data_IF_625497957712
#
_entry.id   IF_625497957712
#
_cell.length_a   1.000
_cell.length_b   1.000
_cell.length_c   1.000
_cell.angle_alpha   90.00
_cell.angle_beta   90.00
_cell.angle_gamma   90.00
#
_symmetry.space_group_name_H-M   'P 1'
#
loop_
_entity.id
_entity.type
_entity.pdbx_description
1 polymer ?
#
# COMPACT_ATOMS: atom_id res chain seq x y z
N UNK A 1 10.76 1.12 -25.74
CA UNK A 1 10.86 2.78 -25.84
C UNK A 1 12.05 2.97 -26.59
N UNK A 2 13.62 2.27 -25.95
CA UNK A 2 14.41 3.10 -26.84
C UNK A 2 15.13 2.70 -28.28
N UNK A 3 14.53 1.48 -28.36
CA UNK A 3 13.67 1.74 -30.24
C UNK A 3 13.64 2.74 -30.90
N UNK A 4 12.20 3.44 -30.03
CA UNK A 4 11.33 4.71 -30.58
C UNK A 4 12.33 5.61 -30.89
N UNK A 5 13.08 5.44 -29.79
CA UNK A 5 13.83 7.36 -29.35
C UNK A 5 15.32 6.89 -30.48
N UNK A 6 15.77 5.90 -30.75
CA UNK A 6 16.94 5.81 -31.61
C UNK A 6 16.49 6.07 -32.93
N UNK A 7 15.13 5.76 -33.17
CA UNK A 7 14.65 5.62 -34.71
C UNK A 7 13.89 7.39 -34.91
N UNK A 8 14.22 8.00 -33.98
CA UNK A 8 13.51 9.62 -33.70
C UNK A 8 12.01 9.48 -33.54
N UNK A 9 11.34 8.87 -33.48
CA UNK A 9 9.88 8.29 -32.83
C UNK A 9 9.46 8.72 -31.26
N UNK A 10 10.52 8.75 -30.29
CA UNK A 10 9.84 9.46 -29.21
C UNK A 10 11.28 9.98 -28.45
N UNK A 11 11.03 10.81 -27.25
CA UNK A 11 12.02 12.32 -26.62
C UNK A 11 12.55 10.94 -25.63
N UNK A 12 14.31 11.16 -25.21
CA UNK A 12 14.45 10.71 -23.98
C UNK A 12 13.34 11.11 -22.66
N UNK A 13 13.57 12.38 -22.85
CA UNK A 13 12.18 12.92 -21.82
C UNK A 13 11.12 11.83 -21.76
N UNK A 14 10.42 11.23 -22.22
CA UNK A 14 9.03 10.28 -22.20
C UNK A 14 10.17 8.58 -21.59
N UNK A 15 10.85 8.68 -21.75
CA UNK A 15 11.84 7.54 -21.17
C UNK A 15 11.84 7.32 -19.18
N UNK A 16 12.13 8.53 -18.77
CA UNK A 16 11.94 9.37 -17.71
C UNK A 16 10.70 9.72 -16.91
N UNK A 17 9.59 10.06 -17.44
CA UNK A 17 8.37 9.45 -17.02
C UNK A 17 8.04 8.76 -15.69
N UNK A 18 7.46 9.85 -14.84
CA UNK A 18 7.41 8.73 -13.77
C UNK A 18 6.55 7.39 -14.56
N UNK A 19 6.93 6.50 -13.77
CA UNK A 19 6.47 5.11 -14.26
C UNK A 19 4.88 4.91 -13.14
N UNK A 20 3.39 5.27 -13.77
CA UNK A 20 1.99 5.04 -13.01
C UNK A 20 2.26 4.01 -13.30
N UNK A 21 1.69 3.25 -11.56
CA UNK A 21 1.39 1.69 -11.92
C UNK A 21 0.14 1.32 -12.06
N UNK A 22 -1.10 2.53 -12.11
CA UNK A 22 -2.16 2.41 -12.45
C UNK A 22 -2.55 2.18 -13.92
N UNK A 23 -1.65 2.23 -14.60
CA UNK A 23 -1.35 1.86 -16.30
C UNK A 23 -1.67 0.20 -16.06
N UNK A 24 -0.79 -0.46 -15.37
CA UNK A 24 -0.56 -1.96 -15.72
C UNK A 24 -1.10 -2.67 -14.10
N UNK A 25 -1.50 -2.25 -13.30
CA UNK A 25 -2.25 -2.74 -12.00
C UNK A 25 -3.64 -1.85 -12.35
N UNK A 26 -4.86 -2.83 -11.75
CA UNK A 26 -6.11 -2.60 -11.34
C UNK A 26 -6.42 -3.33 -9.96
N UNK A 27 -5.47 -3.91 -9.40
CA UNK A 27 -5.90 -4.71 -8.04
C UNK A 27 -4.67 -4.22 -6.84
N UNK A 28 -4.88 -3.55 -5.86
CA UNK A 28 -3.63 -3.09 -4.88
C UNK A 28 -4.06 -3.94 -3.83
N UNK A 29 -3.00 -3.83 -2.84
CA UNK A 29 -2.67 -4.28 -1.09
C UNK A 29 -2.45 -3.13 -0.59
N UNK A 30 -3.13 -2.48 -0.14
CA UNK A 30 -2.13 -1.15 0.87
C UNK A 30 -2.18 -1.94 2.36
N UNK A 31 -0.82 -1.50 2.35
CA UNK A 31 -0.51 -1.65 3.99
C UNK A 31 -0.32 -0.27 4.44
N UNK A 32 -0.31 0.17 6.06
CA UNK A 32 -0.76 1.27 6.61
C UNK A 32 -0.25 1.05 7.63
N UNK A 33 0.83 1.36 8.53
CA UNK A 33 1.18 1.27 9.58
C UNK A 33 1.16 2.64 10.51
N UNK A 34 0.71 2.43 11.86
CA UNK A 34 0.75 3.57 12.32
C UNK A 34 1.02 3.45 14.00
N UNK A 35 2.46 4.32 14.27
CA UNK A 35 3.30 4.44 15.42
C UNK A 35 2.83 5.42 16.31
N UNK A 36 2.89 5.66 17.83
CA UNK A 36 2.82 6.30 18.33
C UNK A 36 4.24 7.53 18.39
N UNK A 37 4.79 7.06 18.03
CA UNK A 37 6.19 8.37 17.55
C UNK A 37 7.06 7.91 16.64
N UNK A 38 7.52 9.02 16.09
CA UNK A 38 8.82 9.08 14.84
C UNK A 38 9.78 8.14 15.06
N UNK A 39 10.04 7.65 16.02
CA UNK A 39 11.09 6.60 16.17
C UNK A 39 10.49 5.52 16.36
N UNK A 40 9.72 5.00 16.93
CA UNK A 40 8.92 3.76 16.63
C UNK A 40 8.77 3.84 15.21
N UNK A 41 8.17 4.83 14.14
CA UNK A 41 7.91 5.04 12.80
C UNK A 41 8.85 4.29 11.93
N UNK A 42 9.79 5.13 12.14
CA UNK A 42 11.08 4.83 11.30
C UNK A 42 12.07 3.18 11.50
N UNK A 43 11.70 2.66 13.16
CA UNK A 43 11.94 1.49 13.39
C UNK A 43 10.94 0.36 12.65
N UNK A 44 9.99 0.55 13.32
CA UNK A 44 8.68 -0.68 12.10
C UNK A 44 8.91 -0.51 10.85
N UNK A 45 8.68 0.56 10.28
CA UNK A 45 8.59 1.28 8.96
C UNK A 45 10.18 0.53 7.83
N UNK A 46 11.02 0.67 8.88
CA UNK A 46 12.25 0.30 8.36
C UNK A 46 11.97 -1.60 8.25
N UNK A 47 11.87 -1.85 9.11
CA UNK A 47 11.14 -3.82 9.45
C UNK A 47 10.29 -4.16 8.19
N UNK A 48 9.27 -3.09 8.21
CA UNK A 48 8.15 -3.72 7.22
C UNK A 48 8.89 -3.81 6.03
N UNK A 49 9.98 -2.33 5.27
CA UNK A 49 10.51 -2.33 3.94
C UNK A 49 11.28 -3.17 3.71
N UNK A 50 12.04 -3.92 5.01
CA UNK A 50 13.18 -5.21 4.66
C UNK A 50 12.49 -6.55 4.72
N UNK A 51 11.17 -6.38 4.77
CA UNK A 51 10.07 -7.42 4.58
C UNK A 51 9.16 -7.55 3.24
N UNK A 52 8.85 -6.45 3.15
CA UNK A 52 7.66 -6.21 1.66
C UNK A 52 8.19 -7.03 0.41
N UNK A 53 9.28 -7.89 0.25
CA UNK A 53 9.78 -8.67 -0.40
C UNK A 53 9.57 -9.80 -0.62
N UNK A 54 9.47 -10.26 1.13
CA UNK A 54 8.69 -11.78 1.38
C UNK A 54 7.48 -11.91 0.83
N UNK A 55 6.57 -10.53 2.01
CA UNK A 55 5.18 -10.58 1.10
C UNK A 55 5.35 -11.02 -0.23
N UNK A 56 5.73 -9.87 -1.34
CA UNK A 56 5.58 -9.81 -2.91
C UNK A 56 5.30 -11.58 -2.99
N UNK A 57 6.69 -11.99 -2.81
CA UNK A 57 6.96 -13.40 -2.85
C UNK A 57 5.92 -14.28 -2.68
N UNK A 58 5.32 -14.01 -1.17
CA UNK A 58 4.13 -14.98 -0.87
C UNK A 58 3.01 -14.90 -2.05
N UNK A 59 2.45 -13.74 -2.28
CA UNK A 59 1.47 -13.53 -3.42
C UNK A 59 1.66 -13.78 -4.27
N UNK A 60 2.36 -13.79 -4.97
CA UNK A 60 3.42 -14.81 -5.95
C UNK A 60 2.87 -15.57 -6.44
N UNK A 61 2.94 -16.56 -4.68
CA UNK A 61 2.87 -18.06 -5.50
C UNK A 61 1.42 -18.75 -4.72
N UNK A 62 0.85 -17.62 -5.36
CA UNK A 62 -0.85 -17.91 -5.40
C UNK A 62 -1.59 -18.13 -6.95
N UNK A 63 -1.77 -19.34 -7.41
CA UNK A 63 -2.24 -19.43 -8.73
C UNK A 63 -2.81 -18.35 -9.62
N UNK A 64 -3.32 -17.54 -8.92
CA UNK A 64 -3.96 -16.60 -9.75
C UNK A 64 -3.12 -15.11 -9.68
N UNK A 65 -2.08 -15.12 -9.20
CA UNK A 65 -1.31 -13.74 -9.13
C UNK A 65 0.14 -14.06 -10.61
N UNK A 66 -0.23 -13.36 -10.93
CA UNK A 66 1.09 -13.25 -11.32
C UNK A 66 2.58 -12.29 -11.45
N UNK A 67 2.01 -11.79 -10.87
CA UNK A 67 3.61 -10.51 -10.45
C UNK A 67 2.77 -9.57 -9.47
N UNK A 68 3.72 -8.98 -8.70
CA UNK A 68 3.56 -8.13 -7.39
C UNK A 68 4.49 -7.09 -7.60
N UNK A 69 4.42 -5.69 -7.53
CA UNK A 69 4.52 -4.47 -7.31
C UNK A 69 4.83 -3.72 -6.96
N UNK A 70 5.92 -3.61 -5.89
CA UNK A 70 6.27 -2.77 -4.09
C UNK A 70 6.24 -1.58 -4.76
N UNK A 71 5.96 -0.67 -4.53
CA UNK A 71 5.57 0.97 -4.25
C UNK A 71 5.28 1.55 -2.75
N UNK A 72 6.53 2.43 -2.59
CA UNK A 72 6.59 3.03 -1.04
C UNK A 72 5.55 4.20 -1.32
N UNK A 73 4.48 4.52 -0.91
CA UNK A 73 4.14 5.78 -0.70
C UNK A 73 4.57 6.36 -0.18
N UNK A 74 4.27 7.85 -0.40
CA UNK A 74 5.22 8.87 0.26
C UNK A 74 4.92 9.00 1.63
N UNK A 75 5.61 9.15 2.77
CA UNK A 75 5.26 9.28 4.28
C UNK A 75 4.37 10.88 4.49
N UNK A 76 2.80 10.22 4.79
CA UNK A 76 1.94 11.17 5.37
C UNK A 76 2.31 11.67 6.88
N UNK A 77 3.23 12.77 6.73
CA UNK A 77 3.31 13.43 7.74
C UNK A 77 1.97 14.57 8.35
N UNK A 78 1.37 13.92 9.09
CA UNK A 78 0.13 14.82 9.47
C UNK A 78 0.28 15.56 10.64
N UNK A 79 1.34 16.66 10.58
CA UNK A 79 1.52 17.96 11.99
C UNK A 79 2.04 19.11 11.10
N UNK A 80 0.91 20.16 11.78
CA UNK A 80 1.76 21.59 11.87
C UNK A 80 3.19 21.77 11.90
N UNK A 81 3.99 21.94 11.15
CA UNK A 81 5.44 21.86 11.02
C UNK A 81 5.94 22.30 11.93
N UNK A 82 6.94 21.79 12.65
CA UNK A 82 7.78 22.48 12.70
C UNK A 82 9.21 21.89 12.21
N UNK A 83 9.71 22.39 10.90
CA UNK A 83 10.43 21.96 9.92
C UNK A 83 11.88 22.32 10.91
N UNK A 84 12.79 21.54 10.62
CA UNK A 84 13.90 21.31 11.22
C UNK A 84 14.65 21.15 12.95
N UNK A 85 14.25 19.54 13.18
CA UNK A 85 15.20 19.63 14.56
C UNK A 85 16.26 19.62 14.48
N UNK A 86 17.51 20.63 14.78
CA UNK A 86 18.56 20.87 14.94
C UNK A 86 18.87 20.00 16.59
N UNK A 87 19.71 18.70 16.49
CA UNK A 87 20.15 18.73 17.86
C UNK A 87 21.09 19.36 18.63
N UNK A 88 20.39 20.22 19.73
CA UNK A 88 21.03 21.20 20.62
C UNK A 88 20.16 22.02 21.41
N UNK A 89 18.93 22.24 21.03
CA UNK A 89 17.86 23.19 21.64
C UNK A 89 16.54 22.82 22.84
N UNK A 90 17.13 23.05 24.11
CA UNK A 90 15.96 22.33 24.67
C UNK A 90 14.77 23.24 24.51
N UNK A 91 13.38 21.83 24.60
CA UNK A 91 11.79 22.42 24.15
C UNK A 91 11.59 22.84 25.44
N UNK A 92 11.29 24.81 24.95
CA UNK A 92 10.59 25.61 26.41
C UNK A 92 9.15 24.74 26.07
N UNK A 93 8.58 25.29 26.97
CA UNK A 93 6.97 24.39 27.64
C UNK A 93 5.92 25.20 26.58
N UNK A 94 5.29 24.36 25.80
CA UNK A 94 4.46 24.46 24.89
C UNK A 94 2.94 23.75 25.28
N UNK A 95 1.85 24.82 25.69
CA UNK A 95 0.67 24.70 25.96
C UNK A 95 -0.11 22.95 25.51
N UNK A 96 -0.60 21.86 26.48
CA UNK A 96 -1.14 20.77 26.35
C UNK A 96 -2.15 20.83 25.58
N UNK A 97 -2.69 21.27 24.58
CA UNK A 97 -3.79 21.75 23.78
C UNK A 97 -3.45 21.80 22.48
N UNK A 98 -2.76 20.63 21.77
CA UNK A 98 -2.61 20.19 20.39
C UNK A 98 -2.43 18.73 19.87
N UNK A 99 -3.73 18.47 19.05
CA UNK A 99 -3.91 17.31 18.72
C UNK A 99 -2.83 16.93 18.27
N UNK A 100 -2.95 15.37 18.47
CA UNK A 100 -1.85 14.46 18.66
C UNK A 100 -1.77 14.03 16.96
N UNK A 101 -0.59 14.19 16.38
CA UNK A 101 -0.27 14.15 15.00
C UNK A 101 -0.16 12.54 14.60
N UNK A 102 -1.08 11.77 14.01
CA UNK A 102 -0.64 10.18 13.64
C UNK A 102 0.61 9.93 13.36
N UNK A 103 1.58 9.58 13.08
CA UNK A 103 2.51 8.95 13.10
C UNK A 103 2.21 7.53 11.96
N UNK A 104 2.54 8.14 10.81
CA UNK A 104 1.82 6.91 10.06
C UNK A 104 2.81 6.98 8.14
N UNK A 105 2.65 5.80 8.16
CA UNK A 105 3.18 5.06 7.10
C UNK A 105 2.69 4.59 5.66
N UNK A 106 3.09 4.06 4.44
CA UNK A 106 1.65 3.32 3.95
C UNK A 106 2.86 2.77 2.83
N UNK A 107 2.46 1.28 2.35
CA UNK A 107 2.78 0.89 0.77
C UNK A 107 1.87 0.10 0.26
N UNK A 108 1.97 0.44 -0.90
CA UNK A 108 1.32 -0.49 -2.21
C UNK A 108 1.44 -1.24 -3.08
N UNK A 109 0.91 -2.26 -2.93
CA UNK A 109 1.51 -3.52 -3.60
C UNK A 109 0.27 -4.04 -4.83
N UNK A 110 1.05 -3.94 -5.81
CA UNK A 110 0.11 -3.72 -7.46
C UNK A 110 0.21 -5.17 -7.52
N UNK A 111 -0.82 -5.65 -7.65
CA UNK A 111 -1.13 -7.05 -8.26
C UNK A 111 -1.53 -7.85 -9.71
N UNK A 112 -0.88 -8.11 -10.48
CA UNK A 112 -1.56 -8.21 -11.60
C UNK A 112 -2.20 -9.83 -11.81
N UNK A 113 -3.31 -9.87 -11.12
CA UNK A 113 -4.37 -10.65 -10.94
C UNK A 113 -4.50 -11.37 -12.32
N UNK A 114 -4.73 -13.05 -12.90
CA UNK A 114 -4.75 -13.42 -13.82
C UNK A 114 -6.89 -13.62 -14.13
N UNK A 115 -7.09 -13.25 -15.07
CA UNK A 115 -8.79 -12.86 -15.60
C UNK A 115 -9.42 -13.95 -15.34
N UNK A 116 -10.13 -14.50 -15.33
CA UNK A 116 -11.34 -15.91 -15.11
C UNK A 116 -11.47 -15.67 -16.57
N UNK A 117 -11.13 -16.81 -17.14
CA UNK A 117 -11.92 -17.16 -18.82
C UNK A 117 -13.32 -17.03 -19.08
N UNK A 118 -13.70 -16.17 -19.89
CA UNK A 118 -14.67 -15.59 -20.52
C UNK A 118 -15.89 -17.49 -20.51
N UNK A 119 -16.99 -16.70 -19.62
CA UNK A 119 -17.46 -18.30 -19.88
C UNK A 119 -18.38 -18.28 -21.30
N UNK A 120 -18.98 -19.08 -22.17
CA UNK A 120 -19.65 -19.01 -23.37
C UNK A 120 -20.95 -18.14 -23.71
N UNK A 121 -21.09 -17.38 -22.24
CA UNK A 121 -22.40 -17.05 -21.98
C UNK A 121 -21.65 -15.55 -22.12
N UNK A 122 -20.41 -14.94 -22.58
CA UNK A 122 -19.80 -13.73 -22.27
C UNK A 122 -20.19 -13.40 -20.36
N UNK A 123 -20.44 -13.87 -20.07
CA UNK A 123 -20.02 -13.54 -18.43
C UNK A 123 -18.97 -14.05 -18.21
N UNK A 124 -17.91 -13.05 -17.16
CA UNK A 124 -16.85 -13.22 -16.53
C UNK A 124 -17.55 -13.69 -15.20
N UNK A 125 -16.92 -15.07 -14.72
CA UNK A 125 -16.54 -15.30 -13.81
C UNK A 125 -16.01 -14.21 -12.58
N UNK A 126 -16.43 -14.29 -11.73
CA UNK A 126 -15.97 -13.61 -10.41
C UNK A 126 -14.80 -14.53 -9.82
N UNK A 127 -13.35 -14.44 -9.77
CA UNK A 127 -12.67 -14.92 -9.65
C UNK A 127 -12.08 -14.97 -7.88
N UNK A 128 -12.36 -15.80 -7.13
CA UNK A 128 -11.87 -15.12 -5.58
C UNK A 128 -10.61 -15.72 -5.55
N UNK A 129 -10.22 -14.76 -4.46
CA UNK A 129 -8.24 -14.60 -4.94
C UNK A 129 -8.19 -14.45 -2.93
N UNK A 130 -8.12 -16.00 -2.40
CA UNK A 130 -8.20 -15.36 -1.00
C UNK A 130 -6.39 -15.35 -0.52
N UNK A 131 -6.16 -14.40 0.16
CA UNK A 131 -4.43 -13.67 0.16
C UNK A 131 -4.11 -13.80 1.90
N UNK A 132 -5.62 -14.14 2.73
CA UNK A 132 -5.48 -14.15 3.98
C UNK A 132 -4.02 -15.22 4.60
N UNK A 133 -4.01 -16.19 3.80
CA UNK A 133 -2.62 -17.15 4.36
C UNK A 133 -1.21 -16.35 4.28
N UNK A 134 -1.37 -15.75 3.03
CA UNK A 134 0.22 -14.95 3.13
C UNK A 134 0.32 -13.67 3.89
N UNK A 135 -0.67 -12.96 4.19
CA UNK A 135 -0.71 -12.22 4.91
C UNK A 135 -0.59 -12.75 6.44
N UNK A 136 -0.86 -13.68 7.15
CA UNK A 136 -0.87 -14.21 8.03
C UNK A 136 0.54 -14.43 8.67
N UNK A 137 0.87 -15.22 7.22
CA UNK A 137 2.82 -15.48 7.37
C UNK A 137 3.57 -14.31 7.67
N UNK A 138 3.17 -13.04 6.86
CA UNK A 138 4.05 -12.11 6.84
C UNK A 138 3.63 -10.99 8.21
N UNK A 139 2.85 -11.73 8.93
CA UNK A 139 2.32 -10.90 10.58
C UNK A 139 3.46 -11.64 11.33
N UNK A 140 3.58 -13.44 11.18
CA UNK A 140 4.57 -14.25 11.71
C UNK A 140 5.88 -14.02 11.62
N UNK A 141 6.33 -13.26 10.09
CA UNK A 141 7.93 -13.23 10.13
C UNK A 141 7.72 -11.83 10.92
N UNK A 142 7.08 -10.52 10.81
CA UNK A 142 7.01 -9.53 11.37
C UNK A 142 7.82 -9.75 12.65
N UNK A 143 6.35 -10.71 13.68
CA UNK A 143 6.07 -10.64 14.93
C UNK A 143 7.93 -11.54 15.85
N UNK A 144 8.01 -12.81 14.48
CA UNK A 144 9.38 -13.09 15.08
C UNK A 144 10.56 -12.39 15.42
N UNK A 145 10.62 -11.11 14.32
CA UNK A 145 11.57 -10.15 14.41
C UNK A 145 11.08 -9.01 15.32
N UNK A 146 9.86 -8.73 15.92
CA UNK A 146 9.79 -7.98 17.19
C UNK A 146 8.89 -8.61 18.01
N UNK A 147 8.85 -9.41 18.81
CA UNK A 147 7.82 -10.27 19.58
C UNK A 147 7.13 -8.91 20.57
N UNK A 148 7.46 -7.79 20.68
CA UNK A 148 7.14 -6.93 21.40
C UNK A 148 6.13 -5.88 20.77
N UNK A 149 5.79 -5.83 19.52
CA UNK A 149 5.25 -4.84 18.80
C UNK A 149 3.94 -5.73 18.29
N UNK A 150 2.50 -5.08 18.52
CA UNK A 150 1.14 -5.81 18.39
C UNK A 150 1.39 -5.44 16.77
N UNK A 151 1.67 -6.31 15.68
CA UNK A 151 1.30 -5.50 14.17
C UNK A 151 0.36 -5.88 13.79
N UNK A 152 -0.91 -6.76 14.45
CA UNK A 152 -2.27 -6.79 14.09
C UNK A 152 -3.03 -5.46 14.38
N UNK A 153 -2.75 -4.88 15.17
CA UNK A 153 -3.11 -3.24 15.99
C UNK A 153 -2.48 -2.41 15.13
N UNK A 154 -1.68 -2.26 14.45
CA UNK A 154 -0.33 -1.34 13.95
C UNK A 154 -0.59 -1.39 12.80
N UNK A 155 -0.43 -2.08 12.15
CA UNK A 155 -0.38 -2.27 10.68
C UNK A 155 -1.51 -3.19 9.96
N UNK A 156 -2.05 -1.97 8.99
CA UNK A 156 -3.51 -2.10 8.35
C UNK A 156 -3.14 -2.85 6.91
N UNK A 157 -4.15 -4.05 6.77
CA UNK A 157 -3.99 -4.37 5.03
C UNK A 157 -5.49 -4.21 4.95
N UNK A 158 -4.89 -3.50 3.61
CA UNK A 158 -6.42 -2.94 2.91
C UNK A 158 -6.95 -3.49 1.65
N UNK A 159 -7.63 -3.92 0.64
CA UNK A 159 -7.81 -4.14 -0.43
C UNK A 159 -7.89 -2.93 -1.33
N UNK A 160 -7.56 -2.22 -2.62
CA UNK A 160 -8.16 -1.09 -3.40
C UNK A 160 -8.32 -1.78 -5.16
N UNK A 161 -9.24 -1.10 -5.60
CA UNK A 161 -8.96 -1.73 -7.50
C UNK A 161 -9.33 -0.39 -7.90
N UNK A 162 -8.63 -0.19 -9.22
CA UNK A 162 -8.65 1.07 -9.91
C UNK A 162 -9.13 0.88 -11.28
N UNK A 163 -10.57 1.25 -11.37
CA UNK A 163 -11.35 1.10 -12.97
C UNK A 163 -10.98 2.47 -13.46
N UNK A 164 -10.57 1.71 -15.29
CA UNK A 164 -10.08 3.11 -15.56
C UNK A 164 -11.03 4.16 -16.41
N UNK A 165 -12.19 4.54 -16.01
CA UNK A 165 -12.99 5.29 -16.39
C UNK A 165 -13.41 6.12 -15.05
N UNK A 166 -13.54 7.84 -16.14
CA UNK A 166 -13.90 9.14 -15.28
C UNK A 166 -14.47 8.58 -13.80
N UNK A 167 -14.36 9.04 -12.67
CA UNK A 167 -15.26 9.94 -11.18
C UNK A 167 -15.81 8.99 -10.72
N UNK A 168 -16.51 7.41 -10.81
CA UNK A 168 -16.99 7.00 -10.36
C UNK A 168 -16.48 6.02 -9.47
N UNK A 169 -15.94 5.51 -8.08
CA UNK A 169 -15.44 4.65 -7.80
C UNK A 169 -16.75 3.36 -6.92
N UNK A 170 -16.75 2.40 -7.24
CA UNK A 170 -17.52 1.06 -6.85
C UNK A 170 -17.14 1.32 -5.59
N UNK A 171 -17.40 1.45 -4.24
CA UNK A 171 -17.41 0.90 -3.00
C UNK A 171 -17.48 -0.25 -3.12
N UNK A 172 -17.12 -1.89 -3.65
CA UNK A 172 -17.73 -3.14 -3.03
C UNK A 172 -17.27 -3.25 -1.70
N UNK A 173 -18.35 -3.27 -1.09
CA UNK A 173 -18.64 -3.19 0.41
C UNK A 173 -18.53 -5.00 0.76
N UNK A 174 -17.54 -5.10 1.57
CA UNK A 174 -16.78 -6.29 1.58
C UNK A 174 -18.26 -7.29 1.88
N UNK A 175 -18.62 -8.12 0.90
CA UNK A 175 -19.61 -9.24 0.27
C UNK A 175 -19.11 -10.26 -0.62
N UNK A 176 -17.47 -10.67 0.16
CA UNK A 176 -17.97 -12.13 0.16
C UNK A 176 -16.38 -12.70 -0.04
N UNK A 177 -16.06 -13.27 1.37
CA UNK A 177 -15.06 -14.20 1.97
C UNK A 177 -13.90 -13.34 1.88
N UNK A 178 -13.74 -12.40 3.23
CA UNK A 178 -12.96 -12.00 4.06
C UNK A 178 -13.15 -12.51 5.50
N UNK A 179 -12.55 -13.77 5.38
CA UNK A 179 -13.06 -14.42 6.95
C UNK A 179 -11.03 -13.90 7.57
N UNK A 180 -11.86 -12.59 8.07
CA UNK A 180 -10.72 -11.67 9.07
C UNK A 180 -11.48 -11.51 10.52
N UNK A 181 -11.57 -11.53 11.68
CA UNK A 181 -12.30 -11.04 12.84
C UNK A 181 -12.70 -9.38 12.59
N UNK A 182 -14.11 -8.97 12.15
CA UNK A 182 -14.35 -7.22 12.72
C UNK A 182 -13.22 -6.41 12.89
N UNK A 183 -12.43 -6.10 11.96
CA UNK A 183 -11.91 -4.94 11.56
C UNK A 183 -11.30 -4.18 10.63
N UNK A 184 -11.67 -4.43 9.35
CA UNK A 184 -11.44 -4.16 8.28
C UNK A 184 -12.53 -2.98 8.19
N UNK A 185 -11.85 -1.67 8.07
CA UNK A 185 -12.35 -0.15 8.35
C UNK A 185 -12.30 -0.10 6.67
N UNK A 186 -13.41 0.49 6.13
CA UNK A 186 -13.28 1.28 4.72
C UNK A 186 -12.97 2.30 4.85
N UNK A 187 -11.85 2.49 3.94
CA UNK A 187 -11.01 3.89 3.90
C UNK A 187 -11.67 4.69 2.66
N UNK A 188 -11.62 6.19 2.88
CA UNK A 188 -12.36 6.95 1.68
C UNK A 188 -11.57 7.28 0.47
N UNK A 189 -12.14 7.44 -0.66
CA UNK A 189 -10.88 7.56 -1.67
C UNK A 189 -10.01 8.50 -1.96
N UNK A 190 -10.42 9.58 -1.07
CA UNK A 190 -9.28 10.54 -1.35
C UNK A 190 -8.01 10.11 -0.80
N UNK A 191 -7.76 9.78 -0.19
CA UNK A 191 -6.38 8.90 0.76
C UNK A 191 -5.72 8.18 -0.78
N UNK A 192 -6.57 7.63 -1.11
CA UNK A 192 -5.69 6.76 -2.47
C UNK A 192 -5.35 8.25 -3.33
N UNK A 193 -5.81 9.25 -4.10
CA UNK A 193 -5.07 10.12 -4.82
C UNK A 193 -4.27 10.66 -3.99
N UNK A 194 -4.39 11.19 -2.65
CA UNK A 194 -3.25 11.48 -1.95
C UNK A 194 -1.81 10.88 -1.73
N UNK A 195 -1.64 9.32 -1.80
CA UNK A 195 -1.12 8.84 -1.72
C UNK A 195 -0.13 8.50 -2.90
N UNK A 196 -0.44 8.71 -4.28
CA UNK A 196 -0.12 8.37 -5.80
C UNK A 196 0.61 9.99 -5.84
N UNK A 197 -0.11 10.93 -5.73
CA UNK A 197 0.06 12.47 -6.49
C UNK A 197 0.96 13.44 -5.57
N UNK A 198 1.53 13.00 -4.73
CA UNK A 198 2.71 14.08 -4.29
C UNK A 198 3.76 13.20 -4.46
#
# INVERSE_FOLDING_TARGET
MVKKIIRGEAKWTELFEVYDLRQDHRHFLKLELTADDYQELVRLGGLIDSRLRDLASFLEEHDYIRSVRICKVKDRQSVGSPTHWSPGTAPTAVSPSATAGSFCRSWLLGMDIIRAPSSADGTQPKRDVDITPYLANFYNILHERDANTNFLDKLLASYLTWEGNSSNYTHVGASKVLAVNDSLRAVPTSEVESALLN
#
